data_IF_057449743903
#
_entry.id   IF_057449743903
#
_cell.length_a   1.000
_cell.length_b   1.000
_cell.length_c   1.000
_cell.angle_alpha   90.00
_cell.angle_beta   90.00
_cell.angle_gamma   90.00
#
_symmetry.space_group_name_H-M   'P 1'
#
loop_
_entity.id
_entity.type
_entity.pdbx_description
1 polymer ?
#
# COMPACT_ATOMS: atom_id res chain seq x y z
N UNK A 1 14.65 25.83 14.36
CA UNK A 1 14.13 25.58 13.04
C UNK A 1 14.43 24.11 12.50
N UNK A 2 15.58 23.73 12.90
CA UNK A 2 15.72 21.98 12.63
C UNK A 2 14.71 21.48 13.34
N UNK A 3 14.50 21.23 13.94
CA UNK A 3 13.55 20.08 14.75
C UNK A 3 12.19 20.51 13.87
N UNK A 4 11.78 21.51 13.91
CA UNK A 4 10.46 21.79 12.63
C UNK A 4 10.76 20.72 11.74
N UNK A 5 11.34 21.01 10.59
CA UNK A 5 11.83 20.22 9.77
C UNK A 5 11.69 18.69 9.72
N UNK A 6 11.93 17.80 11.05
CA UNK A 6 12.19 16.85 10.81
C UNK A 6 10.61 15.88 11.14
N UNK A 7 9.81 17.00 12.01
CA UNK A 7 8.32 17.12 12.17
C UNK A 7 7.40 16.85 11.19
N UNK A 8 8.06 17.86 10.73
CA UNK A 8 7.25 18.36 8.87
C UNK A 8 7.46 17.65 7.65
N UNK A 9 8.80 17.13 7.52
CA UNK A 9 8.86 16.51 6.50
C UNK A 9 8.97 14.72 6.95
N UNK A 10 8.34 14.43 6.32
CA UNK A 10 8.44 12.40 5.87
C UNK A 10 9.10 12.12 5.62
N UNK A 11 9.61 11.10 5.96
CA UNK A 11 10.63 10.33 5.18
C UNK A 11 10.61 9.61 3.64
N UNK A 12 10.93 9.50 2.72
CA UNK A 12 10.55 8.40 1.77
C UNK A 12 9.79 7.03 1.78
N UNK A 13 10.55 6.26 3.12
CA UNK A 13 9.69 5.31 3.89
C UNK A 13 8.52 5.92 3.97
N UNK A 14 8.37 6.85 4.68
CA UNK A 14 7.10 6.80 5.66
C UNK A 14 5.88 7.33 4.59
N UNK A 15 6.30 8.19 3.22
CA UNK A 15 5.74 9.03 2.38
C UNK A 15 5.33 7.95 1.66
N UNK A 16 6.05 6.34 0.99
CA UNK A 16 5.61 5.52 0.07
C UNK A 16 4.74 4.65 1.31
N UNK A 17 4.60 4.95 2.17
CA UNK A 17 3.50 3.85 3.27
C UNK A 17 1.92 4.70 3.34
N UNK A 18 2.69 5.94 3.01
CA UNK A 18 0.88 6.56 2.97
C UNK A 18 0.58 6.99 1.72
N UNK A 19 1.18 6.52 0.77
CA UNK A 19 0.91 6.06 -0.59
C UNK A 19 -0.12 4.90 -1.05
N UNK A 20 0.91 3.64 -0.37
CA UNK A 20 0.20 2.70 -0.63
C UNK A 20 -0.99 2.52 0.41
N UNK A 21 -1.12 3.33 1.41
CA UNK A 21 -2.32 3.29 2.79
C UNK A 21 -3.70 4.12 1.83
N UNK A 22 -3.37 5.24 1.09
CA UNK A 22 -4.19 6.04 0.49
C UNK A 22 -5.07 5.23 -0.58
N UNK A 23 -4.73 4.17 -1.31
CA UNK A 23 -4.95 3.40 -2.19
C UNK A 23 -6.04 2.10 -1.24
N UNK A 24 -6.18 1.65 -0.24
CA UNK A 24 -6.90 1.07 0.18
C UNK A 24 -7.82 1.34 1.14
N UNK A 25 -7.25 2.62 1.96
CA UNK A 25 -7.95 3.48 2.97
C UNK A 25 -7.76 5.10 2.69
N UNK A 26 -8.95 5.83 3.52
CA UNK A 26 -8.82 7.03 3.31
C UNK A 26 -7.60 7.34 4.45
N UNK A 27 -6.77 8.27 3.92
CA UNK A 27 -5.86 9.56 5.08
C UNK A 27 -6.77 9.86 5.68
N UNK A 28 -5.64 10.28 6.97
CA UNK A 28 -6.21 11.77 7.62
C UNK A 28 -6.05 12.74 7.64
N UNK A 29 -6.64 13.90 7.11
CA UNK A 29 -6.37 15.11 6.92
C UNK A 29 -4.96 15.59 7.01
N UNK A 30 -4.09 15.81 8.22
CA UNK A 30 -2.83 15.69 8.85
C UNK A 30 -1.98 14.70 7.50
N UNK A 31 -2.03 13.46 7.22
CA UNK A 31 -1.41 12.67 6.55
C UNK A 31 -1.51 13.26 5.27
N UNK A 32 -2.76 13.55 4.84
CA UNK A 32 -2.89 13.95 3.12
C UNK A 32 -2.48 15.06 2.70
N UNK A 33 -2.23 16.40 4.02
CA UNK A 33 -1.32 17.50 3.51
C UNK A 33 0.22 17.08 3.83
N UNK A 34 0.49 16.50 4.60
CA UNK A 34 2.38 16.18 4.78
C UNK A 34 2.82 15.49 3.54
N UNK A 35 1.98 14.19 3.13
CA UNK A 35 2.12 13.61 1.99
C UNK A 35 1.95 14.56 0.24
N UNK A 36 1.05 15.68 0.27
CA UNK A 36 1.17 16.62 -0.71
C UNK A 36 2.59 17.18 -0.57
N UNK A 37 2.74 17.88 0.22
CA UNK A 37 3.84 18.74 0.71
C UNK A 37 5.31 17.43 0.10
N UNK A 38 5.12 16.37 0.45
CA UNK A 38 6.54 15.76 0.03
C UNK A 38 6.68 15.37 -1.04
N UNK A 39 5.47 15.04 -1.67
CA UNK A 39 5.70 14.23 -3.72
C UNK A 39 5.24 15.26 -4.11
N UNK A 40 5.46 17.14 -3.47
CA UNK A 40 5.55 18.14 -4.47
C UNK A 40 7.43 18.87 -4.68
N UNK A 41 7.95 17.84 -3.37
CA UNK A 41 9.58 18.29 -3.33
C UNK A 41 10.37 16.96 -3.83
N UNK A 42 9.61 15.70 -3.71
CA UNK A 42 10.39 14.22 -4.07
C UNK A 42 9.70 14.49 -5.35
N UNK A 43 10.98 14.26 -6.35
CA UNK A 43 10.65 13.04 -8.03
C UNK A 43 10.09 11.50 -7.62
N UNK A 44 11.14 10.75 -6.57
CA UNK A 44 11.33 9.85 -6.37
C UNK A 44 10.14 9.64 -6.05
N UNK A 45 9.58 10.01 -5.10
CA UNK A 45 8.01 9.93 -4.57
C UNK A 45 6.90 10.23 -5.19
N UNK A 46 6.90 11.29 -6.11
CA UNK A 46 5.92 11.61 -7.19
C UNK A 46 6.15 10.81 -8.11
N UNK A 47 6.79 9.61 -8.46
CA UNK A 47 7.11 9.05 -9.40
C UNK A 47 6.72 7.63 -9.37
N UNK A 48 6.54 7.37 -7.91
CA UNK A 48 6.50 6.13 -6.69
C UNK A 48 4.83 6.13 -6.95
N UNK A 49 3.96 7.23 -6.70
CA UNK A 49 3.03 7.75 -6.48
C UNK A 49 2.23 7.32 -7.66
N UNK A 50 2.65 7.76 -8.93
CA UNK A 50 2.55 7.49 -10.52
C UNK A 50 1.96 5.72 -10.58
N UNK A 51 3.71 5.38 -10.05
CA UNK A 51 3.50 3.76 -10.21
C UNK A 51 2.46 2.75 -9.53
N UNK A 52 2.50 3.17 -8.49
CA UNK A 52 1.67 2.79 -6.85
C UNK A 52 0.20 2.58 -8.06
N UNK A 53 -0.21 4.10 -8.45
CA UNK A 53 -1.46 4.31 -8.83
C UNK A 53 -2.00 3.14 -10.34
N UNK A 54 -1.27 3.16 -11.06
CA UNK A 54 -0.54 1.87 -12.08
C UNK A 54 -1.26 0.56 -12.08
N UNK A 55 -0.53 0.51 -10.59
CA UNK A 55 -0.26 -0.87 -10.37
C UNK A 55 -1.74 -1.17 -10.02
N UNK A 56 -2.41 -0.13 -9.09
CA UNK A 56 -3.55 -0.49 -8.85
C UNK A 56 -4.60 -1.18 -9.64
N UNK A 57 -5.23 -0.09 -10.68
CA UNK A 57 -5.62 0.03 -11.65
C UNK A 57 -5.16 -1.54 -12.31
N UNK A 58 -4.36 -1.70 -12.90
CA UNK A 58 -3.97 -3.07 -13.34
C UNK A 58 -4.30 -4.42 -12.48
N UNK A 59 -4.14 -4.42 -11.11
CA UNK A 59 -4.58 -5.51 -10.27
C UNK A 59 -5.90 -5.55 -10.13
N UNK A 60 -6.90 -4.39 -10.32
CA UNK A 60 -7.97 -4.36 -9.97
C UNK A 60 -8.78 -5.06 -11.51
N UNK A 61 -8.26 -4.60 -12.74
CA UNK A 61 -8.46 -5.45 -13.75
C UNK A 61 -8.42 -6.52 -14.10
N UNK A 62 -7.24 -7.10 -13.62
CA UNK A 62 -7.14 -8.75 -13.87
C UNK A 62 -7.66 -9.11 -12.67
N UNK A 63 -8.06 -8.54 -11.09
CA UNK A 63 -8.85 -9.79 -10.13
C UNK A 63 -10.39 -9.26 -10.61
N UNK A 64 -10.94 -8.53 -10.96
CA UNK A 64 -12.24 -8.27 -11.06
C UNK A 64 -12.79 -8.96 -12.44
N UNK A 65 -11.89 -9.63 -13.40
CA UNK A 65 -12.11 -10.32 -14.11
C UNK A 65 -11.74 -11.99 -13.88
N UNK A 66 -11.01 -12.13 -12.33
CA UNK A 66 -11.12 -13.45 -11.81
C UNK A 66 -12.74 -14.26 -11.18
N UNK A 67 -13.03 -14.59 -12.18
CA UNK A 67 -14.50 -15.53 -11.27
C UNK A 67 -13.17 -15.88 -10.06
N UNK A 68 -14.30 -15.73 -8.89
CA UNK A 68 -14.32 -16.05 -7.85
C UNK A 68 -14.75 -17.67 -7.54
N UNK A 69 -15.24 -18.03 -8.95
CA UNK A 69 -15.25 -19.53 -8.71
C UNK A 69 -14.45 -20.18 -9.49
N UNK A 70 -13.25 -19.44 -10.25
CA UNK A 70 -11.93 -19.78 -10.47
C UNK A 70 -10.62 -20.33 -9.93
N UNK A 71 -10.43 -19.75 -8.53
CA UNK A 71 -9.62 -20.22 -7.81
C UNK A 71 -9.34 -21.14 -7.47
N UNK A 72 -8.63 -21.91 -7.61
CA UNK A 72 -8.40 -23.61 -7.48
C UNK A 72 -7.90 -23.24 -5.99
N UNK A 73 -9.06 -24.07 -5.13
CA UNK A 73 -8.87 -24.40 -4.02
C UNK A 73 -7.72 -25.72 -3.63
N UNK A 74 -6.50 -24.91 -3.91
CA UNK A 74 -5.13 -25.77 -3.27
C UNK A 74 -5.15 -25.98 -1.85
N UNK A 75 -6.08 -26.84 -1.32
CA UNK A 75 -5.99 -27.54 -0.05
C UNK A 75 -5.42 -28.41 0.27
N UNK A 76 -3.84 -28.08 1.12
CA UNK A 76 -3.36 -29.20 1.70
C UNK A 76 -3.48 -29.39 2.80
N UNK A 77 -4.14 -30.55 2.76
CA UNK A 77 -4.37 -31.25 3.89
C UNK A 77 -3.48 -31.50 5.30
N UNK A 78 -2.21 -31.59 4.96
CA UNK A 78 -1.27 -32.16 5.78
C UNK A 78 -0.56 -30.72 6.67
N UNK A 79 -0.85 -29.27 6.00
CA UNK A 79 -0.24 -28.37 6.51
C UNK A 79 -1.61 -28.12 7.33
N UNK A 80 -3.05 -28.18 7.10
CA UNK A 80 -3.87 -28.14 7.92
C UNK A 80 -3.40 -29.16 9.11
N UNK A 81 -3.67 -30.11 8.91
CA UNK A 81 -3.49 -31.08 10.20
C UNK A 81 -2.60 -30.74 11.14
N UNK A 82 -1.00 -30.31 10.57
CA UNK A 82 -0.13 -29.80 11.46
C UNK A 82 -0.27 -28.70 12.20
N UNK A 83 -0.78 -27.72 11.51
CA UNK A 83 -1.42 -26.35 12.18
C UNK A 83 -2.37 -26.82 13.42
N UNK A 84 -3.12 -27.34 13.19
CA UNK A 84 -4.34 -27.85 14.40
C UNK A 84 -3.35 -29.02 15.18
N UNK A 85 -2.58 -29.91 15.23
CA UNK A 85 -2.04 -30.26 16.21
C UNK A 85 -1.08 -29.50 17.00
N UNK A 86 -0.76 -28.69 16.79
CA UNK A 86 0.11 -27.12 17.55
C UNK A 86 -0.64 -26.62 17.71
N UNK A 87 -2.35 -26.14 17.87
CA UNK A 87 -3.26 -25.56 18.88
C UNK A 87 -3.46 -26.54 20.10
#
# INVERSE_FOLDING_TARGET
MQKLMNILMLSCKKASELIDKKSVVKLSLKENVMLKMHTSMCDGCKAYQKQSKILDVLLKHHLQKADETQIPQIINNRLKEQIISKL
#
